data_IF_254465384497
#
_entry.id   IF_254465384497
#
_cell.length_a   1.000
_cell.length_b   1.000
_cell.length_c   1.000
_cell.angle_alpha   90.00
_cell.angle_beta   90.00
_cell.angle_gamma   90.00
#
_symmetry.space_group_name_H-M   'P 1'
#
loop_
_entity.id
_entity.type
_entity.pdbx_description
1 polymer ?
#
# COMPACT_ATOMS: atom_id res chain seq x y z
N UNK A 1 -6.26 -18.94 -13.50
CA UNK A 1 -7.20 -19.21 -12.67
C UNK A 1 -8.11 -18.66 -12.17
N UNK A 2 -9.07 -18.76 -12.43
CA UNK A 2 -9.95 -17.43 -12.07
C UNK A 2 -10.75 -18.40 -10.51
N UNK A 3 -10.93 -17.75 -9.72
CA UNK A 3 -11.16 -17.84 -8.46
C UNK A 3 -12.51 -17.22 -8.34
N UNK A 4 -13.48 -17.90 -8.10
CA UNK A 4 -15.10 -17.39 -7.31
C UNK A 4 -15.18 -17.52 -6.48
N UNK A 5 -14.95 -16.10 -5.63
CA UNK A 5 -14.92 -16.16 -4.16
C UNK A 5 -16.62 -16.53 -3.41
N UNK A 6 -17.42 -16.14 -4.50
CA UNK A 6 -18.72 -16.32 -3.81
C UNK A 6 -19.63 -18.03 -3.95
N UNK A 7 -18.44 -18.61 -4.54
CA UNK A 7 -18.50 -20.17 -4.57
C UNK A 7 -17.83 -20.57 -2.93
N UNK A 8 -17.09 -20.58 -2.59
CA UNK A 8 -16.62 -20.87 -1.49
C UNK A 8 -17.30 -21.39 -0.12
N UNK A 9 -17.48 -22.12 -0.14
CA UNK A 9 -18.42 -22.36 1.16
C UNK A 9 -17.62 -22.64 2.33
N UNK A 10 -17.37 -21.72 3.24
CA UNK A 10 -16.78 -21.91 4.50
C UNK A 10 -17.38 -22.33 5.77
N UNK A 11 -17.36 -23.19 6.54
CA UNK A 11 -17.87 -24.13 7.50
C UNK A 11 -17.78 -22.75 8.65
N UNK A 12 -18.92 -22.55 8.80
CA UNK A 12 -19.52 -21.73 10.33
C UNK A 12 -18.91 -20.54 11.02
N UNK A 13 -17.96 -20.06 9.75
CA UNK A 13 -17.11 -18.51 10.58
C UNK A 13 -16.67 -17.85 9.11
N UNK A 14 -17.36 -16.83 9.45
CA UNK A 14 -17.31 -15.41 8.07
C UNK A 14 -15.34 -15.47 7.90
N UNK A 15 -15.01 -16.08 7.10
CA UNK A 15 -13.68 -15.71 6.44
C UNK A 15 -13.18 -14.09 6.59
N UNK A 16 -11.89 -14.46 6.74
CA UNK A 16 -11.19 -13.19 6.72
C UNK A 16 -10.18 -13.28 5.57
N UNK A 17 -10.00 -12.17 4.72
CA UNK A 17 -8.65 -12.19 3.81
C UNK A 17 -7.91 -10.94 3.99
N UNK A 18 -6.56 -11.16 3.95
CA UNK A 18 -5.71 -10.34 4.36
C UNK A 18 -5.10 -10.27 3.14
N UNK A 19 -4.50 -8.44 2.78
CA UNK A 19 -4.05 -8.39 2.14
C UNK A 19 -2.48 -7.24 2.53
N UNK A 20 -1.67 -7.44 2.02
CA UNK A 20 -0.46 -6.87 2.75
C UNK A 20 0.10 -6.22 1.15
N UNK A 21 0.13 -5.02 1.11
CA UNK A 21 0.59 -4.50 0.08
C UNK A 21 2.19 -3.24 0.32
N UNK A 22 2.77 -2.69 -0.44
CA UNK A 22 4.10 -2.49 -0.82
C UNK A 22 4.52 -1.21 -2.07
N UNK A 23 5.53 -0.59 -2.05
CA UNK A 23 5.74 0.47 -2.84
C UNK A 23 5.54 -0.32 -4.31
N UNK A 24 5.21 -1.46 -4.62
CA UNK A 24 5.79 -2.29 -5.94
C UNK A 24 3.66 -1.73 -6.54
N UNK A 25 2.98 -2.00 -5.28
CA UNK A 25 1.62 -1.40 -6.17
C UNK A 25 1.22 0.36 -6.60
N UNK A 26 2.15 1.17 -6.28
CA UNK A 26 2.12 2.36 -6.43
C UNK A 26 3.26 2.87 -7.62
N UNK A 27 4.14 1.91 -8.15
CA UNK A 27 4.98 2.29 -8.95
C UNK A 27 4.18 2.00 -10.43
N UNK A 28 3.38 1.71 -10.97
CA UNK A 28 2.67 2.12 -12.43
C UNK A 28 1.76 3.21 -12.07
N UNK A 29 1.53 3.83 -11.20
CA UNK A 29 1.02 4.83 -10.43
C UNK A 29 2.11 6.38 -10.62
N UNK A 30 3.19 5.87 -10.67
CA UNK A 30 4.66 6.74 -10.74
C UNK A 30 5.42 6.75 -9.62
N UNK A 31 5.26 6.48 -8.80
CA UNK A 31 5.46 6.17 -7.39
C UNK A 31 7.04 5.63 -7.51
N UNK A 32 8.03 6.41 -7.12
CA UNK A 32 9.22 5.45 -7.30
C UNK A 32 9.31 4.04 -6.58
N UNK A 33 9.46 3.03 -6.82
CA UNK A 33 9.80 2.04 -5.51
C UNK A 33 11.44 2.28 -4.94
N UNK A 34 11.66 1.69 -3.60
CA UNK A 34 12.70 1.59 -3.21
C UNK A 34 13.99 1.00 -4.11
N UNK A 35 13.20 0.46 -4.64
CA UNK A 35 14.53 -0.83 -5.44
C UNK A 35 15.10 -0.16 -7.12
N UNK A 36 14.42 0.38 -7.45
CA UNK A 36 14.65 1.19 -8.75
C UNK A 36 15.80 1.88 -8.91
N UNK A 37 16.74 1.71 -10.04
CA UNK A 37 17.99 2.63 -9.97
C UNK A 37 17.42 3.89 -10.24
N UNK A 38 16.53 4.83 -10.09
CA UNK A 38 16.39 6.07 -10.09
C UNK A 38 15.76 6.54 -8.83
N UNK A 39 15.01 5.38 -8.05
CA UNK A 39 14.65 5.69 -6.75
C UNK A 39 15.25 6.48 -5.79
N UNK A 40 14.64 6.98 -4.77
CA UNK A 40 15.03 7.49 -4.04
C UNK A 40 16.21 6.90 -3.07
N UNK A 41 16.44 6.07 -3.18
CA UNK A 41 17.91 5.33 -2.65
C UNK A 41 18.83 5.80 -3.21
N UNK A 42 18.97 6.40 -3.87
CA UNK A 42 19.90 7.13 -4.29
C UNK A 42 20.58 8.58 -3.25
N UNK A 43 20.00 8.96 -2.53
CA UNK A 43 20.19 9.99 -1.89
C UNK A 43 20.27 9.81 -0.54
N UNK A 44 19.25 8.49 -0.11
CA UNK A 44 19.39 8.07 1.38
C UNK A 44 19.90 6.55 1.40
N UNK A 45 20.42 6.24 2.46
CA UNK A 45 20.50 4.75 2.72
C UNK A 45 19.36 4.14 3.49
N UNK A 46 18.61 2.98 2.84
CA UNK A 46 17.34 2.60 2.95
C UNK A 46 17.53 1.76 5.01
N UNK A 47 18.88 1.09 5.28
CA UNK A 47 19.52 1.09 5.72
C UNK A 47 19.68 1.71 7.39
N UNK A 48 19.26 3.14 7.30
CA UNK A 48 19.74 4.21 8.11
C UNK A 48 18.69 5.50 8.38
N UNK A 49 17.56 5.58 6.85
CA UNK A 49 16.87 6.05 7.48
C UNK A 49 15.35 5.08 7.45
N UNK A 50 15.09 4.00 6.96
CA UNK A 50 13.66 3.30 7.39
C UNK A 50 14.19 1.94 8.79
N UNK A 51 14.99 2.97 9.05
CA UNK A 51 15.22 1.60 10.17
C UNK A 51 14.72 2.15 11.54
N UNK A 52 14.25 1.10 12.41
CA UNK A 52 13.86 1.50 14.08
C UNK A 52 15.00 2.02 14.97
N UNK A 53 15.17 3.53 14.79
CA UNK A 53 15.86 4.48 16.00
C UNK A 53 16.45 5.11 14.84
N UNK A 54 16.27 5.05 13.30
CA UNK A 54 16.28 6.45 12.57
C UNK A 54 15.95 7.73 12.72
N UNK A 55 14.57 6.97 13.29
CA UNK A 55 14.07 8.94 13.67
C UNK A 55 15.05 9.53 14.87
N UNK A 56 15.65 8.78 15.69
CA UNK A 56 16.25 9.22 16.98
C UNK A 56 17.15 9.60 16.17
N UNK A 57 18.31 8.96 15.59
CA UNK A 57 19.68 10.03 15.01
C UNK A 57 19.54 10.47 14.21
N UNK A 58 18.70 10.14 13.55
CA UNK A 58 19.02 11.45 11.94
C UNK A 58 17.34 12.11 11.57
N UNK A 59 16.92 12.74 12.82
CA UNK A 59 15.55 12.74 12.79
C UNK A 59 15.00 13.91 11.60
N UNK A 60 15.57 15.12 11.32
CA UNK A 60 15.44 16.18 10.12
C UNK A 60 15.72 15.24 8.63
N UNK A 61 16.54 14.39 8.39
CA UNK A 61 16.57 13.31 7.17
C UNK A 61 15.31 12.73 7.34
N UNK A 62 14.92 12.19 7.97
CA UNK A 62 13.36 11.51 8.07
C UNK A 62 12.30 11.80 7.72
N UNK A 63 12.33 12.83 8.32
CA UNK A 63 11.16 14.11 7.89
C UNK A 63 11.55 14.10 6.93
N UNK A 64 12.47 14.72 6.09
CA UNK A 64 12.47 15.74 4.93
C UNK A 64 12.41 14.29 3.68
N UNK A 65 12.94 13.10 4.27
CA UNK A 65 12.75 11.43 3.06
C UNK A 65 11.42 11.11 3.04
N UNK A 66 10.74 11.35 4.21
CA UNK A 66 9.09 10.62 4.21
C UNK A 66 7.87 12.19 3.47
N UNK A 67 8.68 13.94 3.67
CA UNK A 67 8.08 14.76 3.43
C UNK A 67 7.97 14.95 1.97
N UNK A 68 9.31 14.24 1.03
CA UNK A 68 9.77 14.25 -0.44
C UNK A 68 8.93 13.23 -0.79
N UNK A 69 8.52 12.19 -0.44
CA UNK A 69 7.83 11.14 -0.94
C UNK A 69 6.65 11.62 -0.57
N UNK A 70 5.78 12.13 0.40
CA UNK A 70 4.38 12.58 0.47
C UNK A 70 4.24 13.68 -0.86
N UNK A 71 5.18 14.26 -1.18
CA UNK A 71 4.75 15.41 -2.15
C UNK A 71 4.56 15.08 -4.06
N UNK A 72 5.77 13.43 -3.97
CA UNK A 72 5.92 13.13 -5.01
C UNK A 72 4.47 11.81 -5.36
N UNK A 73 4.07 12.02 -4.04
CA UNK A 73 2.57 10.79 -4.54
C UNK A 73 1.26 11.70 -4.86
N UNK A 74 1.58 13.22 -4.10
CA UNK A 74 0.82 13.86 -4.41
C UNK A 74 -0.02 14.47 -5.82
N UNK A 75 0.57 14.35 -7.14
CA UNK A 75 -0.10 14.44 -8.16
C UNK A 75 -0.60 13.11 -9.07
N UNK A 76 -0.10 12.07 -7.72
CA UNK A 76 -0.26 10.71 -8.50
C UNK A 76 -1.59 10.00 -8.86
N UNK A 77 -2.46 9.02 -9.08
CA UNK A 77 -3.58 8.53 -9.09
C UNK A 77 -3.71 7.13 -9.36
N UNK A 78 -4.74 6.52 -8.57
CA UNK A 78 -4.71 5.20 -8.33
C UNK A 78 -4.53 4.33 -10.16
N UNK A 79 -3.85 3.07 -10.30
CA UNK A 79 -3.84 2.62 -11.15
C UNK A 79 -4.10 1.21 -10.87
N UNK A 80 -4.65 0.27 -12.08
CA UNK A 80 -5.25 -0.43 -12.26
C UNK A 80 -5.82 -2.02 -10.91
N UNK A 81 -4.76 -1.79 -9.86
CA UNK A 81 -4.57 -2.59 -9.23
C UNK A 81 -5.13 -1.75 -7.63
N UNK A 82 -4.69 -0.77 -7.46
CA UNK A 82 -5.75 -0.03 -6.53
C UNK A 82 -7.10 -0.06 -7.08
N UNK A 83 -7.66 -0.14 -8.29
CA UNK A 83 -8.87 -0.08 -8.47
C UNK A 83 -9.77 -1.68 -8.08
N UNK A 84 -8.81 -2.32 -8.40
CA UNK A 84 -9.07 -3.93 -8.08
C UNK A 84 -9.28 -4.20 -6.94
N UNK A 85 -8.60 -4.17 -5.96
CA UNK A 85 -8.17 -4.26 -4.69
C UNK A 85 -9.40 -3.21 -3.57
N UNK A 86 -9.78 -2.09 -4.24
CA UNK A 86 -10.82 -1.36 -3.44
C UNK A 86 -12.10 -2.44 -4.42
N UNK A 87 -12.83 -3.00 -5.64
CA UNK A 87 -13.82 -3.21 -5.89
C UNK A 87 -14.32 -4.97 -5.46
N UNK A 88 -12.84 -5.48 -5.38
CA UNK A 88 -12.33 -7.08 -4.58
C UNK A 88 -13.13 -6.58 -2.83
N UNK A 89 -12.97 -5.68 -2.17
CA UNK A 89 -13.37 -5.81 -0.61
C UNK A 89 -14.75 -5.42 -0.74
N UNK A 90 -15.25 -4.49 -1.92
CA UNK A 90 -16.68 -4.29 -1.53
C UNK A 90 -17.86 -5.45 -2.70
N UNK A 91 -16.97 -6.65 -3.57
CA UNK A 91 -17.74 -7.43 -3.97
C UNK A 91 -17.88 -8.24 -2.59
N UNK A 92 -16.88 -8.89 -2.06
CA UNK A 92 -17.02 -9.70 -0.97
C UNK A 92 -17.81 -9.09 0.09
N UNK A 93 -17.69 -8.25 0.61
CA UNK A 93 -18.57 -7.53 1.89
C UNK A 93 -19.48 -8.52 2.84
N UNK A 94 -20.41 -8.43 1.86
CA UNK A 94 -21.60 -9.71 2.16
C UNK A 94 -21.15 -10.88 2.58
N UNK A 95 -19.94 -11.47 2.50
CA UNK A 95 -19.84 -13.08 2.95
C UNK A 95 -17.97 -13.33 3.27
N UNK A 96 -17.70 -12.09 3.53
CA UNK A 96 -16.42 -12.47 3.53
C UNK A 96 -15.10 -10.84 4.21
N UNK A 97 -15.10 -10.75 5.49
CA UNK A 97 -14.19 -9.23 5.70
C UNK A 97 -12.62 -9.87 5.22
N UNK A 98 -12.45 -8.24 4.74
CA UNK A 98 -11.22 -8.05 4.37
C UNK A 98 -10.38 -7.05 4.83
N UNK A 99 -9.12 -7.45 5.54
CA UNK A 99 -8.22 -6.40 6.09
C UNK A 99 -7.22 -6.18 4.72
N UNK A 100 -6.91 -4.78 4.89
CA UNK A 100 -5.91 -4.40 3.83
C UNK A 100 -4.71 -3.61 4.29
N UNK A 101 -3.83 -4.06 4.85
CA UNK A 101 -2.51 -3.23 5.38
C UNK A 101 -1.42 -2.76 4.45
N UNK A 102 -1.26 -1.48 4.35
CA UNK A 102 -0.32 -0.83 3.46
C UNK A 102 0.92 -0.35 4.28
N UNK A 103 1.99 -0.95 3.84
CA UNK A 103 3.04 -0.29 4.08
C UNK A 103 3.70 1.17 3.36
N UNK A 104 2.58 1.38 2.28
CA UNK A 104 3.04 2.93 1.82
C UNK A 104 2.43 4.18 2.12
N UNK A 105 2.85 5.27 2.52
CA UNK A 105 2.39 6.48 2.84
C UNK A 105 1.39 7.59 1.93
N UNK A 106 1.49 6.98 0.38
CA UNK A 106 0.34 7.69 -0.50
C UNK A 106 -1.42 6.85 0.26
N UNK A 107 -1.84 7.91 -0.11
CA UNK A 107 -3.63 7.58 -0.20
C UNK A 107 -4.18 6.94 -1.49
N UNK A 108 -3.09 6.03 -2.33
CA UNK A 108 -4.07 6.11 -3.66
C UNK A 108 -4.88 4.41 -3.45
N UNK A 109 -4.87 3.82 -2.58
CA UNK A 109 -6.18 3.12 -2.40
C UNK A 109 -7.47 3.80 -2.01
N UNK A 110 -7.34 4.42 -1.20
CA UNK A 110 -8.38 5.44 -0.50
C UNK A 110 -8.94 6.17 -1.75
N UNK A 111 -7.77 6.73 -2.35
CA UNK A 111 -8.35 7.22 -3.65
C UNK A 111 -9.74 6.59 -4.57
N UNK A 112 -8.64 4.89 -5.00
CA UNK A 112 -9.72 4.05 -5.39
C UNK A 112 -10.60 3.69 -4.77
N UNK A 113 -11.20 3.78 -3.78
CA UNK A 113 -12.06 3.96 -3.13
C UNK A 113 -12.78 2.63 -2.44
N UNK A 114 -11.23 2.20 -1.98
CA UNK A 114 -11.02 1.37 -0.88
C UNK A 114 -11.54 1.51 0.38
N UNK A 115 -12.89 0.23 1.06
CA UNK A 115 -13.51 0.97 2.22
C UNK A 115 -12.86 1.08 3.11
N UNK A 116 -11.77 0.34 3.53
CA UNK A 116 -11.06 0.02 4.78
C UNK A 116 -9.28 -0.22 4.65
N UNK A 117 -8.52 0.29 4.91
CA UNK A 117 -6.81 0.75 4.49
C UNK A 117 -6.48 1.14 5.50
N UNK A 118 -5.47 0.19 6.54
CA UNK A 118 -4.47 0.56 7.83
C UNK A 118 -2.82 0.71 6.82
N UNK A 119 -2.83 1.79 6.91
CA UNK A 119 -1.30 2.14 7.10
C UNK A 119 -0.22 1.95 8.58
#
# INVERSE_FOLDING_TARGET
>A
MEVNFKELTFKGERPLVFILSGAGLSAESGIPTFRDANGLWRKYDPKELASIGALERHTQDVFDFYNERIKNAEPCRPNAAHIAIAEFQKDVAAFCDVIHVTQNVDNLNELAGSPRVFH
#
